data_IF_195185635269
#
_entry.id   IF_195185635269
#
_cell.length_a   1.000
_cell.length_b   1.000
_cell.length_c   1.000
_cell.angle_alpha   90.00
_cell.angle_beta   90.00
_cell.angle_gamma   90.00
#
_symmetry.space_group_name_H-M   'P 1'
#
loop_
_entity.id
_entity.type
_entity.pdbx_description
1 polymer ?
#
# COMPACT_ATOMS: atom_id res chain seq x y z
N UNK A 1 -18.57 11.11 -9.38
CA UNK A 1 -17.97 11.80 -10.74
C UNK A 1 -16.65 10.62 -10.70
N UNK A 2 -15.57 10.99 -11.78
CA UNK A 2 -14.42 9.86 -11.79
C UNK A 2 -13.63 9.38 -10.57
N UNK A 3 -13.20 10.75 -10.42
CA UNK A 3 -12.43 10.06 -8.75
C UNK A 3 -13.25 9.87 -7.95
N UNK A 4 -14.52 9.67 -7.23
CA UNK A 4 -15.02 9.18 -6.41
C UNK A 4 -15.10 7.45 -6.87
N UNK A 5 -15.95 7.53 -8.58
CA UNK A 5 -16.43 5.40 -8.48
C UNK A 5 -14.47 5.31 -8.77
N UNK A 6 -13.36 5.47 -9.02
CA UNK A 6 -12.60 5.12 -9.27
C UNK A 6 -11.65 4.95 -7.84
N UNK A 7 -12.11 5.89 -6.84
CA UNK A 7 -12.03 5.22 -4.93
C UNK A 7 -12.96 4.46 -4.28
N UNK A 8 -14.14 4.50 -5.10
CA UNK A 8 -15.18 3.06 -4.21
C UNK A 8 -14.25 1.95 -4.95
N UNK A 9 -14.03 1.60 -6.34
CA UNK A 9 -13.43 0.31 -7.32
C UNK A 9 -11.99 0.38 -6.57
N UNK A 10 -11.39 1.05 -5.96
CA UNK A 10 -9.99 0.61 -5.61
C UNK A 10 -10.68 -0.06 -3.75
N UNK A 11 -11.19 0.58 -3.26
CA UNK A 11 -11.60 -0.13 -1.92
C UNK A 11 -12.02 -1.46 -2.11
N UNK A 12 -12.53 -1.73 -3.01
CA UNK A 12 -13.10 -3.09 -3.79
C UNK A 12 -12.04 -4.09 -3.69
N UNK A 13 -10.97 -4.00 -3.89
CA UNK A 13 -9.79 -4.25 -4.19
C UNK A 13 -8.96 -4.08 -5.81
N UNK A 14 -9.77 -3.51 -6.64
CA UNK A 14 -9.33 -3.11 -8.03
C UNK A 14 -7.93 -2.53 -7.89
N UNK A 15 -6.54 -2.74 -8.73
CA UNK A 15 -6.19 -2.62 -8.90
C UNK A 15 -5.93 -1.24 -10.28
N UNK A 16 -6.92 -0.82 -10.72
CA UNK A 16 -6.80 0.39 -11.49
C UNK A 16 -8.41 0.29 -12.39
N UNK A 17 -8.57 1.26 -13.80
CA UNK A 17 -9.68 1.63 -13.99
C UNK A 17 -8.98 1.99 -15.95
N UNK A 18 -10.10 1.56 -16.35
CA UNK A 18 -9.70 1.34 -17.56
C UNK A 18 -9.78 3.16 -18.06
N UNK A 19 -9.32 4.04 -19.24
CA UNK A 19 -9.52 5.35 -19.79
C UNK A 19 -10.03 5.92 -20.98
N UNK A 20 -10.90 7.17 -20.91
CA UNK A 20 -11.01 7.04 -22.20
C UNK A 20 -10.80 8.41 -22.54
N UNK A 21 -9.95 9.10 -21.60
CA UNK A 21 -9.20 10.66 -21.41
C UNK A 21 -8.00 10.86 -21.44
N UNK A 22 -6.78 11.14 -22.13
CA UNK A 22 -5.46 11.29 -21.62
C UNK A 22 -5.34 12.14 -20.07
N UNK A 23 -6.65 13.57 -20.00
CA UNK A 23 -6.83 13.57 -18.49
C UNK A 23 -7.04 13.14 -17.20
N UNK A 24 -7.44 11.55 -17.34
CA UNK A 24 -8.00 10.72 -16.19
C UNK A 24 -6.81 10.52 -15.92
N UNK A 25 -5.35 10.55 -16.76
CA UNK A 25 -4.14 9.33 -16.28
C UNK A 25 -3.87 9.61 -14.99
N UNK A 26 -3.12 11.23 -14.90
CA UNK A 26 -2.77 11.48 -14.00
C UNK A 26 -3.59 11.54 -12.60
N UNK A 27 -4.68 12.00 -12.81
CA UNK A 27 -5.73 11.52 -11.61
C UNK A 27 -6.03 10.10 -11.06
N UNK A 28 -6.35 9.02 -11.92
CA UNK A 28 -5.90 8.17 -11.38
C UNK A 28 -4.24 7.58 -11.03
N UNK A 29 -3.36 7.93 -11.89
CA UNK A 29 -2.06 7.44 -10.93
C UNK A 29 -2.03 7.82 -9.40
N UNK A 30 -2.25 9.78 -9.43
CA UNK A 30 -2.41 9.89 -8.10
C UNK A 30 -3.45 8.80 -6.63
N UNK A 31 -4.11 8.95 -7.50
CA UNK A 31 -5.22 8.22 -6.67
C UNK A 31 -5.25 6.36 -6.26
N UNK A 32 -3.86 6.16 -7.43
CA UNK A 32 -3.82 4.65 -6.51
C UNK A 32 -2.33 4.94 -6.37
N UNK A 33 -1.54 5.57 -6.26
CA UNK A 33 -0.23 5.70 -5.63
C UNK A 33 -0.97 5.77 -3.83
N UNK A 34 0.19 5.79 -2.98
CA UNK A 34 0.26 5.18 -1.89
C UNK A 34 0.63 6.84 -1.13
N UNK A 35 -0.19 6.51 0.18
CA UNK A 35 0.17 8.16 0.92
C UNK A 35 1.01 7.87 1.53
N UNK A 36 2.28 8.97 2.16
CA UNK A 36 3.39 8.70 2.70
C UNK A 36 3.03 8.04 4.52
N UNK A 37 1.67 8.26 4.66
CA UNK A 37 1.35 7.27 6.51
C UNK A 37 1.36 6.13 5.81
N UNK A 38 0.95 5.62 4.77
CA UNK A 38 0.56 4.12 4.39
C UNK A 38 2.30 3.58 4.06
N UNK A 39 3.40 4.22 3.73
CA UNK A 39 4.65 3.49 3.16
C UNK A 39 5.20 3.91 4.37
N UNK A 40 5.02 4.55 5.60
CA UNK A 40 5.50 4.43 6.83
C UNK A 40 5.39 3.10 7.81
N UNK A 41 3.87 3.34 7.51
CA UNK A 41 2.97 2.00 8.47
C UNK A 41 3.91 0.62 7.43
N UNK A 42 4.14 0.55 6.36
CA UNK A 42 4.86 -0.47 6.07
C UNK A 42 5.81 -0.44 6.15
N UNK A 43 6.90 0.27 5.92
CA UNK A 43 8.36 0.05 6.83
C UNK A 43 8.20 -0.71 7.52
N UNK A 44 7.56 -0.36 8.70
CA UNK A 44 7.30 -0.48 10.22
C UNK A 44 7.02 -1.67 10.19
N UNK A 45 6.25 -2.65 9.68
CA UNK A 45 5.41 -4.11 9.50
C UNK A 45 6.61 -4.82 8.79
N UNK A 46 7.52 -4.30 7.95
CA UNK A 46 8.49 -5.35 7.27
C UNK A 46 9.74 -5.37 8.39
N UNK A 47 10.11 -4.22 8.53
CA UNK A 47 11.10 -3.85 9.89
C UNK A 47 11.02 -4.98 10.73
N UNK A 48 9.90 -5.16 11.18
CA UNK A 48 8.91 -5.51 12.41
C UNK A 48 9.47 -7.28 11.83
N UNK A 49 8.62 -7.52 10.96
CA UNK A 49 9.37 -8.86 10.44
C UNK A 49 10.80 -9.55 10.43
N UNK A 50 11.58 -8.57 9.52
CA UNK A 50 12.67 -9.19 9.67
C UNK A 50 13.62 -8.86 10.95
N UNK A 51 13.11 -8.20 11.38
CA UNK A 51 13.87 -8.26 13.44
C UNK A 51 12.96 -9.72 13.24
N UNK A 52 11.80 -10.40 13.50
CA UNK A 52 11.58 -11.59 14.13
C UNK A 52 12.08 -12.74 13.72
N UNK A 53 12.26 -12.44 12.49
CA UNK A 53 12.93 -13.42 11.10
C UNK A 53 14.35 -13.96 11.40
N UNK A 54 14.85 -12.53 11.76
CA UNK A 54 16.69 -12.30 12.45
C UNK A 54 16.75 -13.39 13.92
N UNK A 55 15.58 -13.17 14.63
CA UNK A 55 14.96 -14.09 15.70
C UNK A 55 15.15 -15.58 15.89
N UNK A 56 14.75 -15.96 14.60
CA UNK A 56 14.02 -16.94 14.45
C UNK A 56 12.65 -16.79 15.47
N UNK A 57 12.35 -15.95 15.69
CA UNK A 57 10.66 -16.41 16.23
C UNK A 57 9.66 -16.28 14.70
N UNK A 58 8.61 -17.31 15.42
CA UNK A 58 7.52 -17.49 14.17
C UNK A 58 6.48 -17.03 14.24
N UNK A 59 6.71 -15.41 15.42
CA UNK A 59 4.83 -14.46 15.29
C UNK A 59 5.95 -13.32 15.00
N UNK A 60 5.56 -12.56 14.89
CA UNK A 60 5.60 -10.84 14.21
C UNK A 60 4.63 -9.91 14.93
N UNK A 61 5.21 -9.55 15.87
CA UNK A 61 4.59 -8.34 16.93
C UNK A 61 4.68 -6.72 16.32
N UNK A 62 3.80 -6.16 16.11
CA UNK A 62 4.47 -4.47 15.57
C UNK A 62 2.91 -3.74 16.99
N UNK A 63 3.62 -2.88 17.62
CA UNK A 63 2.80 -2.33 18.90
C UNK A 63 1.77 -3.03 19.47
N UNK A 64 2.85 -4.07 19.92
CA UNK A 64 1.56 -5.40 21.01
C UNK A 64 0.63 -6.07 20.06
N UNK A 65 0.09 -5.84 18.45
CA UNK A 65 -0.57 -6.57 17.55
C UNK A 65 0.17 -7.23 17.06
N UNK A 66 -0.21 -8.38 16.63
CA UNK A 66 0.46 -10.19 15.94
C UNK A 66 0.36 -9.34 14.29
N UNK A 67 1.26 -9.28 13.40
CA UNK A 67 0.91 -9.44 12.53
C UNK A 67 0.96 -10.38 11.69
N UNK A 68 0.47 -10.79 10.76
CA UNK A 68 0.27 -12.46 9.79
C UNK A 68 0.97 -12.01 8.64
N UNK A 69 1.24 -13.00 7.87
CA UNK A 69 1.81 -13.49 6.74
C UNK A 69 1.41 -12.18 5.50
N UNK A 70 -0.18 -12.08 5.15
CA UNK A 70 -0.71 -11.43 4.49
C UNK A 70 -0.82 -10.01 4.53
N UNK A 71 -0.47 -9.65 6.36
CA UNK A 71 -0.20 -8.01 6.54
C UNK A 71 0.88 -7.89 6.21
N UNK A 72 2.10 -8.58 6.28
CA UNK A 72 4.04 -8.06 5.69
C UNK A 72 3.68 -7.87 3.80
N UNK A 73 2.70 -9.11 3.46
CA UNK A 73 2.82 -9.04 1.92
C UNK A 73 2.34 -8.11 1.95
N UNK A 74 1.16 -7.70 2.05
CA UNK A 74 0.44 -6.07 1.77
C UNK A 74 1.42 -4.92 2.17
N UNK A 75 2.13 -4.99 3.57
CA UNK A 75 2.90 -3.86 3.30
C UNK A 75 4.39 -4.24 2.14
N UNK A 76 4.73 -4.91 1.63
CA UNK A 76 5.92 -5.15 0.73
C UNK A 76 5.03 -4.71 -0.47
N UNK A 77 3.86 -4.88 -0.92
CA UNK A 77 3.27 -4.24 -1.80
C UNK A 77 3.18 -2.94 -1.94
N UNK A 78 2.86 -2.00 -0.84
CA UNK A 78 2.93 -0.97 -0.33
C UNK A 78 4.01 0.08 -1.09
N UNK A 79 5.21 -0.70 -0.52
CA UNK A 79 6.66 -0.24 -0.96
C UNK A 79 6.97 -0.35 -2.23
N UNK A 80 6.57 -1.35 -2.85
CA UNK A 80 7.00 -1.70 -4.17
C UNK A 80 5.96 -0.45 -5.42
N UNK A 81 5.01 -0.37 -4.57
CA UNK A 81 3.74 1.09 -5.29
C UNK A 81 4.55 2.39 -5.01
N UNK A 82 4.94 2.33 -4.19
CA UNK A 82 5.60 3.59 -3.18
C UNK A 82 7.08 3.91 -4.75
N UNK A 83 7.54 2.61 -4.42
CA UNK A 83 8.87 2.91 -5.77
C UNK A 83 8.41 3.23 -7.19
N UNK A 84 8.01 2.61 -7.68
CA UNK A 84 7.02 2.73 -8.76
C UNK A 84 5.86 4.20 -9.39
N UNK A 85 5.16 4.04 -8.77
CA UNK A 85 4.26 5.38 -8.92
C UNK A 85 4.58 6.49 -8.00
N UNK A 86 5.71 6.71 -6.85
CA UNK A 86 5.82 7.78 -6.29
C UNK A 86 4.93 7.68 -4.74
N UNK A 87 4.84 8.90 -4.09
CA UNK A 87 4.21 9.11 -3.01
C UNK A 87 2.71 10.14 -3.14
N UNK A 88 1.68 10.10 -3.08
CA UNK A 88 0.66 11.11 -3.10
C UNK A 88 0.48 12.29 -1.95
N UNK A 89 0.53 13.21 -1.79
CA UNK A 89 0.79 14.32 -1.06
C UNK A 89 -1.14 14.16 -1.06
N UNK A 90 -1.49 14.04 0.58
CA UNK A 90 -2.67 14.39 1.39
C UNK A 90 -3.42 15.70 1.42
#
# INVERSE_FOLDING_TARGET
GFLQEAAHIKQLGFDGKSLINPRQIDLLHNLYAPTQKEVDHARRVVEAAEAAAREGLGVVSLNGKMVDGPVIDRARLVLSRAELSGIREE
#
